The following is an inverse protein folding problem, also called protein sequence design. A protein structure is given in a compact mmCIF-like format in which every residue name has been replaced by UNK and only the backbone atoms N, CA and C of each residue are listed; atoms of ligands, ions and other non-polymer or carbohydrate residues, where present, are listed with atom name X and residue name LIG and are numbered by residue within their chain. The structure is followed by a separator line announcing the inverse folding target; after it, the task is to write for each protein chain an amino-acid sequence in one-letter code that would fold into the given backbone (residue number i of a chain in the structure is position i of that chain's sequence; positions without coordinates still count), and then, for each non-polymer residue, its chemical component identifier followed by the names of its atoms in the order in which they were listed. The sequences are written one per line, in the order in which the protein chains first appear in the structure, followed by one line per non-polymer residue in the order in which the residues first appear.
data_IF_121994823572
#
_entry.id   IF_121994823572
#
_cell.length_a   1.000
_cell.length_b   1.000
_cell.length_c   1.000
_cell.angle_alpha   90.00
_cell.angle_beta   90.00
_cell.angle_gamma   90.00
#
_symmetry.space_group_name_H-M   'P 1'
#
loop_
_entity.id
_entity.type
_entity.pdbx_description
1 polymer ?
#
# COMPACT_ATOMS: atom_id res chain seq x y z
N UNK A 1 22.21 10.37 15.45
CA UNK A 1 22.06 9.65 14.19
C UNK A 1 20.62 9.55 13.77
N UNK A 2 19.51 10.05 13.23
CA UNK A 2 18.26 10.30 13.00
C UNK A 2 18.29 9.61 11.48
N UNK A 3 18.15 8.58 11.03
CA UNK A 3 18.26 7.68 9.75
C UNK A 3 17.19 7.59 9.26
N UNK A 4 16.09 7.75 9.82
CA UNK A 4 14.43 7.80 9.23
C UNK A 4 14.41 9.49 8.86
N UNK A 5 15.11 10.04 7.95
CA UNK A 5 14.92 10.91 7.48
C UNK A 5 13.61 12.16 7.20
N UNK A 6 12.71 10.77 6.65
CA UNK A 6 10.99 11.51 6.24
C UNK A 6 9.92 10.75 7.45
N UNK A 7 10.33 9.75 8.09
CA UNK A 7 9.22 9.44 8.93
C UNK A 7 8.30 10.56 9.48
N UNK A 8 9.40 10.88 10.14
CA UNK A 8 8.52 12.30 11.05
C UNK A 8 8.09 13.12 10.58
N UNK A 9 8.44 13.31 8.83
CA UNK A 9 7.51 14.08 8.14
C UNK A 9 6.29 13.25 6.85
N UNK A 10 6.37 11.94 7.02
CA UNK A 10 5.61 11.57 6.15
C UNK A 10 4.49 11.20 6.67
N UNK A 11 3.24 12.09 5.22
CA UNK A 11 2.20 12.31 5.79
C UNK A 11 1.65 11.42 6.01
N UNK A 12 1.39 10.49 5.52
CA UNK A 12 0.76 9.06 6.02
C UNK A 12 0.50 8.70 7.63
N UNK A 13 1.77 9.04 7.59
CA UNK A 13 2.44 8.12 9.57
C UNK A 13 1.11 8.02 10.22
N UNK A 14 -0.31 9.33 10.56
CA UNK A 14 -1.05 8.55 11.49
C UNK A 14 -1.69 7.50 11.19
N UNK A 15 -2.04 7.02 9.71
CA UNK A 15 -3.19 6.29 9.19
C UNK A 15 -2.50 4.98 8.69
N UNK A 16 -0.91 4.75 8.63
CA UNK A 16 0.08 4.10 8.11
C UNK A 16 -0.12 2.48 8.53
N UNK A 17 -0.49 2.57 10.02
CA UNK A 17 -1.01 1.00 10.64
C UNK A 17 -1.86 0.16 9.88
N UNK A 18 -2.52 1.30 9.14
CA UNK A 18 -4.06 0.49 8.87
C UNK A 18 -4.34 0.47 7.16
N UNK A 19 -3.24 1.51 6.50
CA UNK A 19 -3.33 1.49 5.22
C UNK A 19 -1.93 2.60 4.50
N UNK A 20 -1.31 2.04 3.52
CA UNK A 20 -0.23 2.89 2.74
C UNK A 20 -1.18 2.94 1.74
N UNK A 21 -0.61 4.33 0.48
CA UNK A 21 -0.80 4.53 -0.99
C UNK A 21 0.48 5.13 -1.57
N UNK A 22 0.99 4.18 -2.48
CA UNK A 22 1.64 4.67 -3.00
C UNK A 22 1.45 4.83 -4.62
N UNK A 23 0.36 5.46 -4.99
CA UNK A 23 -0.61 6.39 -5.68
C UNK A 23 0.86 6.44 -7.27
N UNK A 24 2.05 7.00 -7.19
CA UNK A 24 2.80 6.79 -8.38
C UNK A 24 3.55 5.75 -8.47
N UNK A 25 3.04 4.67 -8.13
CA UNK A 25 3.48 3.36 -8.77
C UNK A 25 2.40 2.97 -9.56
N UNK A 26 1.07 3.65 -10.07
CA UNK A 26 -0.08 2.71 -10.68
C UNK A 26 0.36 2.65 -12.22
N UNK A 27 0.13 1.82 -12.70
CA UNK A 27 0.34 1.90 -14.09
C UNK A 27 -0.88 0.56 -14.51
N UNK A 28 -1.21 0.34 -15.88
CA UNK A 28 -1.98 -0.58 -16.87
C UNK A 28 -1.91 -1.68 -15.83
N UNK A 29 -1.39 -2.66 -15.75
CA UNK A 29 -0.91 -3.65 -15.33
C UNK A 29 -1.13 -3.86 -14.14
N UNK A 30 -2.41 -4.15 -13.23
CA UNK A 30 -2.27 -4.01 -11.49
C UNK A 30 -2.79 -4.99 -11.26
N UNK A 31 -2.09 -5.46 -10.03
CA UNK A 31 -2.70 -7.11 -9.69
C UNK A 31 -2.87 -6.85 -7.85
N UNK A 32 -3.71 -7.54 -7.61
CA UNK A 32 -4.35 -7.47 -6.02
C UNK A 32 -4.31 -8.68 -5.27
N UNK A 33 -3.69 -9.11 -4.50
CA UNK A 33 -3.27 -10.30 -3.93
C UNK A 33 -3.70 -9.98 -2.21
N UNK A 34 -3.80 -11.10 -1.29
CA UNK A 34 -3.61 -11.34 -0.11
C UNK A 34 -2.39 -11.90 0.98
N UNK A 35 -1.73 -11.14 2.16
CA UNK A 35 -0.61 -12.04 2.82
C UNK A 35 -1.10 -12.33 4.12
N UNK A 36 -0.48 -12.53 5.01
CA UNK A 36 -0.50 -12.61 6.05
C UNK A 36 0.75 -12.24 7.01
N UNK A 37 0.81 -11.18 7.87
CA UNK A 37 2.10 -10.91 8.63
C UNK A 37 1.48 -10.68 10.08
N UNK A 38 2.23 -11.38 10.78
CA UNK A 38 1.97 -11.08 12.85
C UNK A 38 0.76 -11.90 12.67
N UNK A 39 0.35 -12.70 12.30
CA UNK A 39 -1.57 -12.90 12.39
C UNK A 39 -2.72 -11.81 11.81
N UNK A 40 -1.88 -10.79 11.34
CA UNK A 40 -3.01 -9.54 10.38
C UNK A 40 -2.73 -9.73 8.98
N UNK A 41 -4.12 -9.91 7.98
CA UNK A 41 -4.32 -10.19 7.00
C UNK A 41 -4.56 -8.55 6.39
N UNK A 42 -3.66 -8.64 4.92
CA UNK A 42 -3.60 -7.19 4.24
C UNK A 42 -3.79 -7.80 2.72
N UNK A 43 -4.49 -6.53 1.99
CA UNK A 43 -4.40 -6.99 0.64
C UNK A 43 -3.55 -5.75 -0.10
N UNK A 44 -2.41 -6.68 -1.04
CA UNK A 44 -1.59 -5.29 -1.39
C UNK A 44 -2.18 -5.51 -2.66
N UNK A 45 -2.00 -4.06 -3.42
CA UNK A 45 -2.16 -4.00 -4.72
C UNK A 45 -0.82 -3.85 -5.47
N UNK A 46 -0.60 -4.07 -6.85
CA UNK A 46 1.06 -4.54 -7.36
C UNK A 46 0.86 -3.78 -8.41
N UNK A 47 1.57 -3.07 -9.29
CA UNK A 47 1.83 -3.04 -10.48
C UNK A 47 2.62 -4.19 -10.78
N UNK A 48 2.27 -4.85 -11.63
CA UNK A 48 2.93 -6.40 -12.43
C UNK A 48 4.18 -5.69 -13.87
N UNK A 49 4.02 -4.21 -14.15
CA UNK A 49 5.32 -4.08 -14.91
C UNK A 49 6.47 -3.61 -14.40
N UNK A 50 6.56 -3.94 -12.52
CA UNK A 50 7.75 -3.31 -12.30
C UNK A 50 8.37 -5.01 -11.49
N UNK A 51 7.65 -5.75 -12.42
CA UNK A 51 8.17 -6.86 -11.87
C UNK A 51 8.90 -7.35 -10.43
N UNK A 52 7.78 -6.84 -9.45
CA UNK A 52 8.43 -7.34 -7.99
C UNK A 52 9.32 -6.56 -7.81
N UNK A 53 9.97 -5.06 -8.49
CA UNK A 53 10.63 -3.89 -8.27
C UNK A 53 10.74 -3.18 -7.46
N UNK A 54 11.14 -2.33 -6.46
CA UNK A 54 11.02 -1.35 -6.08
C UNK A 54 10.23 -0.25 -7.36
N UNK A 55 9.14 0.00 -6.82
CA UNK A 55 8.31 0.77 -7.27
C UNK A 55 6.80 0.39 -7.93
N UNK A 56 7.10 -1.32 -7.72
CA UNK A 56 5.73 -2.34 -8.02
C UNK A 56 4.81 -2.09 -6.76
N UNK A 57 5.05 -1.74 -5.86
CA UNK A 57 3.69 -1.57 -4.64
C UNK A 57 3.00 -0.39 -4.49
N UNK A 58 1.61 -0.30 -5.27
CA UNK A 58 0.88 0.64 -5.26
C UNK A 58 -0.03 0.87 -3.83
N UNK A 59 -0.58 -0.18 -3.14
CA UNK A 59 -1.31 0.06 -2.22
C UNK A 59 -1.34 -1.13 -1.04
N UNK A 60 -1.33 -0.97 0.57
CA UNK A 60 -0.94 -2.44 1.48
C UNK A 60 -2.03 -1.45 1.94
N UNK A 61 -3.48 -2.23 2.34
CA UNK A 61 -4.47 -2.22 3.01
C UNK A 61 -4.84 -3.20 4.41
N UNK A 62 -4.93 -3.46 5.53
CA UNK A 62 -5.43 -4.08 6.33
C UNK A 62 -6.23 -4.48 6.42
N UNK A 63 -6.30 -5.93 5.90
CA UNK A 63 -7.87 -6.64 6.15
C UNK A 63 -8.25 -7.40 4.47
N UNK A 64 -9.51 -7.86 4.46
CA UNK A 64 -9.49 -8.41 3.18
C UNK A 64 -11.01 -7.60 2.71
N UNK A 65 -11.69 -7.06 3.28
CA UNK A 65 -12.81 -6.64 3.27
C UNK A 65 -12.94 -5.84 2.12
N UNK A 66 -13.69 -6.10 1.24
CA UNK A 66 -13.34 -5.24 -0.22
C UNK A 66 -14.09 -4.06 -0.50
N UNK A 67 -15.17 -3.60 0.49
CA UNK A 67 -15.80 -2.19 0.47
C UNK A 67 -14.89 -1.46 1.16
N UNK A 68 -14.17 -1.90 2.61
CA UNK A 68 -13.07 -1.22 3.05
C UNK A 68 -11.99 -0.92 2.19
N UNK A 69 -11.08 -2.42 1.13
CA UNK A 69 -9.99 -1.48 0.06
C UNK A 69 -10.71 -1.14 -0.54
N UNK A 70 -11.44 -1.37 -0.82
CA UNK A 70 -12.23 -0.36 -1.98
C UNK A 70 -12.75 1.00 -2.20
N UNK A 71 -12.88 1.51 -0.61
CA UNK A 71 -12.94 2.94 -0.12
C UNK A 71 -11.66 4.38 0.05
N UNK A 72 -10.65 2.55 0.52
CA UNK A 72 -9.20 3.39 0.32
C UNK A 72 -8.45 3.56 -0.80
N UNK A 73 -8.48 2.23 -1.97
CA UNK A 73 -8.01 2.44 -3.40
C UNK A 73 -8.74 4.23 -3.82
N UNK A 74 -9.93 4.13 -3.65
CA UNK A 74 -10.66 5.46 -3.92
C UNK A 74 -9.87 6.57 -4.32
N UNK A 75 -9.20 6.81 -2.67
CA UNK A 75 -8.54 7.85 -2.12
C UNK A 75 -7.44 8.38 -2.91
N UNK A 76 -7.15 7.32 -4.20
CA UNK A 76 -5.81 7.62 -5.00
C UNK A 76 -6.32 8.42 -6.41
N UNK A 77 -5.58 10.05 -6.30
CA UNK A 77 -6.03 11.04 -7.03
C UNK A 77 -6.52 10.77 -8.74
#
# INVERSE_FOLDING_TARGET
KHHLSDFKTWSQKEHATDWVLLADNLGACCSIDETSLCNEVYTIVSNKDGHGKKGSVIAIVKGTKANVVSAILKKIP
#
